data_IF_176587281527
#
_entry.id   IF_176587281527
#
_cell.length_a   1.000
_cell.length_b   1.000
_cell.length_c   1.000
_cell.angle_alpha   90.00
_cell.angle_beta   90.00
_cell.angle_gamma   90.00
#
_symmetry.space_group_name_H-M   'P 1'
#
loop_
_entity.id
_entity.type
_entity.pdbx_description
1 polymer ?
#
# COMPACT_ATOMS: atom_id res chain seq x y z
N UNK A 1 -15.86 21.83 -23.73
CA UNK A 1 -14.66 21.50 -23.58
C UNK A 1 -14.12 19.87 -23.17
N UNK A 2 -13.03 19.66 -24.00
CA UNK A 2 -12.70 17.77 -24.69
C UNK A 2 -11.97 17.52 -23.07
N UNK A 3 -12.36 16.76 -22.49
CA UNK A 3 -11.13 16.08 -21.62
C UNK A 3 -10.72 14.72 -22.41
N UNK A 4 -9.22 14.44 -23.06
CA UNK A 4 -8.99 13.56 -23.68
C UNK A 4 -8.13 12.47 -22.62
N UNK A 5 -8.66 11.25 -22.05
CA UNK A 5 -8.04 10.49 -21.04
C UNK A 5 -7.13 10.16 -22.30
N UNK A 6 -6.02 10.26 -21.12
CA UNK A 6 -4.75 8.95 -21.64
C UNK A 6 -3.86 8.13 -19.80
N UNK A 7 -4.43 7.16 -19.80
CA UNK A 7 -3.08 6.09 -19.39
C UNK A 7 -2.74 6.22 -17.97
N UNK A 8 -3.14 5.38 -16.93
CA UNK A 8 -2.86 4.02 -17.14
C UNK A 8 -1.37 3.17 -17.80
N UNK A 9 -0.63 3.99 -17.44
CA UNK A 9 1.01 3.44 -17.72
C UNK A 9 1.72 3.03 -16.31
N UNK A 10 1.28 2.03 -16.03
CA UNK A 10 2.27 1.17 -15.13
C UNK A 10 3.75 1.67 -15.47
N UNK A 11 4.42 2.66 -15.15
CA UNK A 11 5.91 2.89 -15.19
C UNK A 11 6.34 1.49 -14.62
N UNK A 12 7.28 0.51 -15.35
CA UNK A 12 7.85 -0.38 -15.27
C UNK A 12 9.46 0.01 -15.11
N UNK A 13 10.09 0.85 -13.97
CA UNK A 13 11.31 1.28 -14.13
C UNK A 13 12.17 0.66 -14.80
N UNK A 14 12.63 0.59 -15.80
CA UNK A 14 13.52 0.15 -16.52
C UNK A 14 14.71 0.97 -16.11
N UNK A 15 15.85 0.42 -15.17
CA UNK A 15 17.18 1.69 -15.03
C UNK A 15 18.01 1.06 -16.13
N UNK A 16 18.57 2.54 -16.46
CA UNK A 16 19.35 2.64 -18.00
C UNK A 16 20.92 1.84 -17.38
N UNK A 17 20.94 0.89 -17.55
CA UNK A 17 22.36 -0.20 -17.19
C UNK A 17 22.25 -1.66 -17.53
N UNK A 18 21.36 -1.79 -18.22
CA UNK A 18 21.09 -3.44 -18.98
C UNK A 18 21.47 -4.43 -18.11
N UNK A 19 21.24 -4.84 -17.12
CA UNK A 19 21.07 -5.74 -16.49
C UNK A 19 19.69 -6.10 -15.78
N UNK A 20 19.15 -6.76 -16.67
CA UNK A 20 17.91 -7.90 -16.42
C UNK A 20 17.97 -8.24 -15.06
N UNK A 21 18.00 -7.55 -13.77
CA UNK A 21 17.72 -8.27 -12.18
C UNK A 21 16.70 -8.56 -12.08
N UNK A 22 16.72 -9.51 -12.09
CA UNK A 22 15.20 -10.57 -11.93
C UNK A 22 14.04 -10.25 -11.11
N UNK A 23 12.80 -9.67 -11.65
CA UNK A 23 11.95 -9.30 -11.48
C UNK A 23 10.64 -10.24 -11.28
N UNK A 24 10.96 -11.51 -11.04
CA UNK A 24 10.36 -12.09 -10.40
C UNK A 24 10.25 -12.92 -8.77
N UNK A 25 10.62 -11.64 -8.02
CA UNK A 25 10.34 -11.79 -6.66
C UNK A 25 10.51 -10.13 -5.83
N UNK A 26 9.85 -9.48 -7.14
CA UNK A 26 10.09 -7.91 -6.45
C UNK A 26 8.13 -7.29 -6.28
N UNK A 27 7.39 -8.14 -6.49
CA UNK A 27 6.44 -7.78 -6.10
C UNK A 27 5.85 -7.64 -3.96
N UNK A 28 7.00 -8.96 -3.47
CA UNK A 28 6.25 -9.32 -2.22
C UNK A 28 7.38 -7.78 -1.29
N UNK A 29 8.68 -7.61 -2.05
CA UNK A 29 9.42 -6.19 -1.48
C UNK A 29 8.73 -4.61 -1.55
N UNK A 30 7.83 -4.69 -2.18
CA UNK A 30 6.94 -3.58 -2.38
C UNK A 30 5.79 -3.40 -1.04
N UNK A 31 5.35 -4.26 -1.32
CA UNK A 31 4.36 -4.58 0.16
C UNK A 31 4.81 -4.54 0.94
N UNK A 32 5.52 -5.05 1.48
CA UNK A 32 6.05 -4.88 2.93
C UNK A 32 7.37 -3.54 3.04
N UNK A 33 7.84 -3.17 2.19
CA UNK A 33 8.01 -1.59 2.07
C UNK A 33 7.49 -0.53 2.52
N UNK A 34 5.92 -0.97 1.74
CA UNK A 34 4.86 0.10 2.20
C UNK A 34 4.15 -0.16 3.79
N UNK A 35 4.36 -1.68 3.82
CA UNK A 35 4.10 -1.68 5.47
C UNK A 35 4.65 -0.93 6.44
N UNK A 36 6.29 -1.17 6.40
CA UNK A 36 6.95 -0.43 7.06
C UNK A 36 7.14 1.15 7.34
N UNK A 37 6.60 1.49 5.90
CA UNK A 37 6.78 3.21 5.87
C UNK A 37 5.09 3.42 6.65
N UNK A 38 4.03 2.62 6.13
CA UNK A 38 2.90 2.98 6.98
C UNK A 38 3.44 3.08 8.56
N UNK A 39 3.83 2.33 9.18
CA UNK A 39 4.05 1.88 10.55
C UNK A 39 5.17 3.26 11.08
N UNK A 40 6.55 3.34 10.10
CA UNK A 40 6.76 4.87 10.53
C UNK A 40 5.86 6.21 10.60
N UNK A 41 5.27 6.44 9.44
CA UNK A 41 4.62 7.08 9.77
C UNK A 41 3.06 7.45 10.70
N UNK A 42 2.49 6.27 11.16
CA UNK A 42 2.27 6.45 11.98
C UNK A 42 2.33 6.41 13.51
N UNK A 43 3.73 6.19 13.67
CA UNK A 43 4.74 6.52 14.68
C UNK A 43 4.81 7.53 14.60
N UNK A 44 4.81 8.56 14.08
CA UNK A 44 5.40 9.81 13.92
C UNK A 44 4.14 10.74 14.23
N UNK A 45 2.98 10.23 13.40
CA UNK A 45 1.51 11.05 13.68
C UNK A 45 0.86 10.68 15.08
N UNK A 46 0.84 9.51 15.39
CA UNK A 46 0.55 9.37 16.84
C UNK A 46 0.79 10.15 18.20
N UNK A 47 2.30 10.24 17.81
CA UNK A 47 2.78 11.80 19.04
C UNK A 47 2.17 12.85 18.64
N UNK A 48 1.41 13.39 17.63
CA UNK A 48 0.15 14.55 17.86
C UNK A 48 1.56 15.37 17.55
N UNK A 49 2.24 15.48 17.68
CA UNK A 49 3.60 17.06 17.58
C UNK A 49 3.74 17.36 16.03
N UNK A 50 3.23 16.42 15.02
CA UNK A 50 3.12 17.09 13.54
C UNK A 50 1.79 16.56 12.82
N UNK A 51 1.13 18.11 12.02
CA UNK A 51 0.16 16.90 11.72
C UNK A 51 0.47 16.22 10.02
N UNK A 52 -0.44 15.61 9.83
CA UNK A 52 -0.64 15.03 8.01
C UNK A 52 0.33 15.66 6.94
N UNK A 53 -0.57 17.04 7.21
CA UNK A 53 -0.18 17.42 5.96
C UNK A 53 1.55 18.42 5.89
N UNK A 54 1.63 18.02 7.26
CA UNK A 54 3.25 18.66 7.40
C UNK A 54 3.82 17.77 7.51
N UNK A 55 3.68 15.78 7.43
CA UNK A 55 4.89 14.92 7.12
C UNK A 55 4.70 14.91 5.80
N UNK A 56 3.54 15.07 5.21
CA UNK A 56 3.49 14.49 3.74
C UNK A 56 4.48 15.30 2.96
N UNK A 57 4.35 17.20 3.53
CA UNK A 57 5.15 17.97 2.48
C UNK A 57 6.74 17.59 2.84
N UNK A 58 7.35 17.29 3.92
CA UNK A 58 8.70 16.42 4.22
C UNK A 58 9.00 15.74 3.45
N UNK A 59 8.09 14.27 3.44
CA UNK A 59 8.30 13.44 2.90
C UNK A 59 8.32 13.61 1.37
N UNK A 60 7.48 14.99 0.81
CA UNK A 60 7.81 15.10 -0.84
C UNK A 60 6.13 13.99 -1.06
N UNK A 61 5.15 13.46 -0.32
CA UNK A 61 3.70 13.08 -1.18
C UNK A 61 2.91 13.91 -0.82
N UNK A 62 1.92 13.37 -1.39
CA UNK A 62 0.68 13.98 -1.15
C UNK A 62 0.07 13.83 -0.10
N UNK A 63 -0.61 14.69 0.94
CA UNK A 63 -1.63 14.44 2.16
C UNK A 63 -2.55 13.41 1.97
N UNK A 64 -3.49 12.87 0.74
CA UNK A 64 -3.90 11.93 0.54
C UNK A 64 -3.44 10.68 0.30
N UNK A 65 -2.18 10.85 -0.39
CA UNK A 65 -1.35 9.26 -0.77
C UNK A 65 -1.30 8.75 0.87
N UNK A 66 0.00 9.86 1.67
CA UNK A 66 0.36 9.66 2.62
C UNK A 66 -1.10 9.23 3.94
N UNK A 67 -2.17 8.86 3.80
CA UNK A 67 -3.43 9.00 4.77
C UNK A 67 -3.70 7.27 4.43
N UNK A 68 -3.83 6.83 3.08
CA UNK A 68 -4.07 5.79 2.14
C UNK A 68 -2.78 4.84 2.74
N UNK A 69 -1.56 5.37 2.60
CA UNK A 69 -0.40 4.25 3.57
C UNK A 69 -0.30 4.24 4.70
N UNK A 70 -0.84 5.32 5.65
CA UNK A 70 -0.62 5.05 6.88
C UNK A 70 -1.90 4.12 7.20
N UNK A 71 -3.12 4.16 6.61
CA UNK A 71 -4.02 3.31 7.05
C UNK A 71 -3.40 1.82 7.09
N UNK A 72 -2.45 1.27 6.07
CA UNK A 72 -1.95 -0.40 6.38
C UNK A 72 -1.50 -0.54 7.24
N UNK A 73 -0.63 0.57 8.45
CA UNK A 73 -0.49 0.39 9.65
C UNK A 73 -1.42 -0.53 9.79
N UNK A 74 -2.88 -0.05 10.37
CA UNK A 74 -4.23 -1.06 10.93
C UNK A 74 -4.67 -2.17 10.51
N UNK A 75 -4.02 -3.07 9.01
CA UNK A 75 -3.67 -4.04 8.65
C UNK A 75 -3.89 -5.37 10.05
N UNK A 76 -4.73 -6.42 9.88
CA UNK A 76 -5.17 -7.20 10.58
C UNK A 76 -3.73 -8.07 10.80
N UNK A 77 -3.32 -9.09 11.89
CA UNK A 77 -2.02 -9.70 11.72
C UNK A 77 -2.09 -10.54 10.91
N UNK A 78 -3.44 -11.43 10.40
CA UNK A 78 -3.63 -12.69 9.46
C UNK A 78 -3.02 -12.26 8.23
N UNK A 79 -3.36 -10.33 7.78
CA UNK A 79 -3.28 -10.19 6.25
C UNK A 79 -1.77 -9.95 6.48
N UNK A 80 -0.79 -9.11 7.55
CA UNK A 80 0.44 -8.96 7.30
C UNK A 80 1.31 -10.69 6.91
N UNK A 81 0.94 -11.24 7.66
CA UNK A 81 0.96 -12.92 8.05
C UNK A 81 0.72 -13.67 6.03
N UNK A 82 -0.46 -13.35 5.98
CA UNK A 82 -0.69 -13.34 4.08
C UNK A 82 0.63 -12.61 3.35
N UNK A 83 0.30 -11.55 3.66
CA UNK A 83 1.49 -10.65 2.88
C UNK A 83 2.90 -11.09 2.87
N UNK A 84 3.77 -11.77 3.90
CA UNK A 84 4.59 -12.29 4.20
C UNK A 84 4.38 -13.86 3.28
N UNK A 85 3.50 -14.48 3.59
CA UNK A 85 3.58 -15.85 2.44
C UNK A 85 3.24 -15.70 1.19
N UNK A 86 3.09 -14.37 0.64
CA UNK A 86 2.44 -14.34 -0.89
C UNK A 86 1.07 -14.74 -1.14
N UNK A 87 0.09 -15.02 -0.04
CA UNK A 87 -0.94 -15.50 -0.05
C UNK A 87 -2.37 -14.09 -0.35
N UNK A 88 -1.88 -13.00 -0.93
CA UNK A 88 -3.02 -12.43 -1.11
C UNK A 88 -4.39 -12.83 -2.11
N UNK A 89 -5.22 -12.59 -1.78
CA UNK A 89 -6.47 -12.48 -2.90
C UNK A 89 -5.54 -12.10 -4.24
N UNK A 90 -5.78 -12.82 -5.35
CA UNK A 90 -5.35 -12.84 -6.80
C UNK A 90 -6.18 -11.02 -7.29
N UNK A 91 -7.26 -11.22 -6.77
CA UNK A 91 -8.50 -9.85 -7.58
C UNK A 91 -8.04 -8.40 -6.37
N UNK A 92 -7.25 -9.09 -5.81
CA UNK A 92 -6.69 -7.54 -4.72
C UNK A 92 -5.35 -6.61 -5.42
N UNK A 93 -5.88 -5.28 -6.47
CA UNK A 93 -4.68 -4.54 -7.40
C UNK A 93 -4.52 -4.04 -6.69
N UNK A 94 -3.24 -4.67 -5.82
CA UNK A 94 -2.49 -3.78 -4.92
C UNK A 94 -2.99 -3.67 -3.11
N UNK A 95 -1.92 -3.44 -2.25
CA UNK A 95 -2.41 -3.23 -0.72
C UNK A 95 -3.19 -1.81 -0.60
N UNK A 96 -2.78 -0.87 -1.04
CA UNK A 96 -3.22 0.79 -1.08
C UNK A 96 -4.31 0.57 -2.16
N UNK A 97 -5.09 1.09 -1.80
CA UNK A 97 -6.58 1.32 -2.46
C UNK A 97 -6.71 2.62 -3.11
N UNK A 98 -7.47 2.82 -4.57
CA UNK A 98 -7.04 4.33 -5.38
C UNK A 98 -8.16 4.55 -4.73
N UNK A 99 -9.66 3.67 -4.72
CA UNK A 99 -10.74 4.40 -4.23
C UNK A 99 -11.11 4.90 -3.06
N UNK A 100 -12.32 6.06 -2.52
CA UNK A 100 -12.11 6.55 -1.16
C UNK A 100 -12.33 5.01 0.07
N UNK A 101 -12.55 4.00 -0.54
CA UNK A 101 -12.93 2.50 0.85
C UNK A 101 -11.31 2.16 0.81
N UNK A 102 -10.70 3.11 2.01
CA UNK A 102 -9.75 2.45 2.47
C UNK A 102 -9.42 1.21 3.36
N UNK A 103 -8.61 0.93 3.90
CA UNK A 103 -9.04 -0.44 4.89
C UNK A 103 -9.88 -0.31 5.27
N UNK A 104 -10.52 -1.52 5.79
CA UNK A 104 -11.54 -1.84 6.51
C UNK A 104 -11.29 -1.36 8.31
N UNK A 105 -12.06 -0.84 9.04
CA UNK A 105 -12.11 -0.45 10.64
C UNK A 105 -12.01 -2.29 11.40
N UNK A 106 -13.17 -2.71 10.96
CA UNK A 106 -12.97 -4.40 11.43
C UNK A 106 -12.11 -5.02 11.05
N UNK A 107 -11.02 -6.06 11.48
CA UNK A 107 -10.41 -7.37 10.98
C UNK A 107 -11.32 -7.97 10.38
N UNK A 108 -12.32 -8.85 10.69
CA UNK A 108 -13.40 -9.80 10.20
C UNK A 108 -13.51 -9.10 8.30
N UNK A 109 -14.20 -7.59 8.65
CA UNK A 109 -13.96 -6.91 7.09
C UNK A 109 -13.16 -7.13 6.32
N UNK A 110 -11.55 -6.91 6.91
CA UNK A 110 -10.13 -6.79 6.04
C UNK A 110 -10.32 -8.74 5.76
N UNK A 111 -10.35 -9.37 6.30
CA UNK A 111 -10.33 -10.97 5.98
C UNK A 111 -10.97 -10.86 4.69
N UNK A 112 -12.23 -10.79 5.05
CA UNK A 112 -12.83 -10.75 3.40
C UNK A 112 -12.72 -10.33 2.52
N UNK A 113 -12.11 -9.03 2.31
CA UNK A 113 -11.67 -8.18 1.62
C UNK A 113 -9.81 -8.85 0.84
N UNK A 114 -8.84 -9.28 1.55
CA UNK A 114 -7.46 -9.79 1.33
C UNK A 114 -7.77 -10.93 1.19
N UNK A 115 -8.15 -11.53 2.39
CA UNK A 115 -8.17 -13.35 1.84
C UNK A 115 -8.95 -13.97 1.06
N UNK A 116 -8.74 -15.20 0.32
CA UNK A 116 -9.89 -15.58 -0.03
C UNK A 116 -10.06 -16.37 1.09
N UNK A 117 -11.57 -16.78 0.53
CA UNK A 117 -12.32 -17.62 1.50
C UNK A 117 -12.36 -18.91 1.31
N UNK A 118 -11.39 -19.14 2.64
CA UNK A 118 -10.77 -20.55 2.86
C UNK A 118 -9.68 -20.25 3.77
N UNK A 119 -8.76 -19.60 4.04
CA UNK A 119 -7.66 -19.24 5.02
C UNK A 119 -8.40 -19.26 5.99
N UNK A 120 -8.26 -20.68 7.13
CA UNK A 120 -8.67 -20.58 8.54
C UNK A 120 -8.12 -21.89 8.76
#
# INVERSE_FOLDING_TARGET
>A
MKFTRHFGRVVRLVHRDGRAAALSSGSDHSALKLLVTARRWWTILREGEIRINELAAQEGVSASWMTRVVRLAFLSPEIVDAILADNLRSDVDGLVPTGADGVPAYWKDQRLRYLTAGAG
#
